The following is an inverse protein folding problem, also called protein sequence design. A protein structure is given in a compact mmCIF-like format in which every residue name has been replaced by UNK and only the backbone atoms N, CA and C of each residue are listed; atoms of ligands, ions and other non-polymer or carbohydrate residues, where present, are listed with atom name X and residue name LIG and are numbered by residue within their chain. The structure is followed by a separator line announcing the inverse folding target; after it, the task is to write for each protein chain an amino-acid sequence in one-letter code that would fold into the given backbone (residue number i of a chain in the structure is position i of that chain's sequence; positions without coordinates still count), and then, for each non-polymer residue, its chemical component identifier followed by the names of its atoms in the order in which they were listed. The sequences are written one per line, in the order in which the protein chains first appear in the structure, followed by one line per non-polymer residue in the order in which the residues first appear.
data_IF_570974666472
#
_entry.id   IF_570974666472
#
_cell.length_a   1.000
_cell.length_b   1.000
_cell.length_c   1.000
_cell.angle_alpha   90.00
_cell.angle_beta   90.00
_cell.angle_gamma   90.00
#
_symmetry.space_group_name_H-M   'P 1'
#
loop_
_entity.id
_entity.type
_entity.pdbx_description
1 polymer ?
#
# COMPACT_ATOMS: atom_id res chain seq x y z
N UNK A 1 12.51 1.65 18.19
CA UNK A 1 11.52 0.17 18.57
C UNK A 1 12.59 -0.96 18.22
N UNK A 2 11.62 -1.32 16.67
CA UNK A 2 11.75 -2.52 15.90
C UNK A 2 13.42 -2.58 15.64
N UNK A 3 13.80 -2.21 15.02
CA UNK A 3 14.91 -1.53 14.50
C UNK A 3 15.94 -2.22 15.83
N UNK A 4 15.96 -1.67 17.18
CA UNK A 4 16.91 -1.76 17.85
C UNK A 4 16.63 -3.16 18.66
N UNK A 5 15.69 -4.26 18.51
CA UNK A 5 15.57 -5.61 18.86
C UNK A 5 15.24 -6.48 17.59
N UNK A 6 15.95 -6.91 16.80
CA UNK A 6 16.15 -7.03 15.48
C UNK A 6 17.18 -6.51 14.29
N UNK A 7 18.27 -7.94 13.71
CA UNK A 7 18.84 -7.39 13.02
C UNK A 7 18.50 -7.90 11.84
N UNK A 8 17.32 -8.58 11.69
CA UNK A 8 16.48 -9.21 10.49
C UNK A 8 15.96 -8.30 9.32
N UNK A 9 16.26 -8.11 8.18
CA UNK A 9 15.13 -7.17 7.16
C UNK A 9 13.97 -7.01 7.72
N UNK A 10 13.59 -5.61 7.81
CA UNK A 10 12.78 -4.88 8.28
C UNK A 10 11.87 -4.29 7.03
N UNK A 11 10.39 -4.71 6.48
CA UNK A 11 9.62 -3.75 5.77
C UNK A 11 8.76 -3.47 6.14
N UNK A 12 8.33 -2.28 5.96
CA UNK A 12 7.53 -1.49 6.56
C UNK A 12 6.54 -1.24 5.45
N UNK A 13 5.24 -1.30 5.86
CA UNK A 13 3.70 -1.41 4.82
C UNK A 13 3.40 -0.05 5.16
N UNK A 14 3.03 0.63 4.13
CA UNK A 14 2.66 2.33 4.16
C UNK A 14 1.56 2.07 3.90
N UNK A 15 0.53 3.18 4.74
CA UNK A 15 -0.06 3.28 4.15
C UNK A 15 -1.13 4.40 3.23
N UNK A 16 -1.96 4.63 2.52
CA UNK A 16 -2.22 5.44 1.25
C UNK A 16 -3.49 6.54 2.25
N UNK A 17 -3.17 6.54 3.29
CA UNK A 17 -4.53 7.57 3.70
C UNK A 17 -3.96 8.72 4.12
N UNK A 18 -2.68 8.71 3.88
CA UNK A 18 -2.15 10.08 4.19
C UNK A 18 -1.95 11.16 2.92
N UNK A 19 -1.57 12.53 3.43
CA UNK A 19 -1.71 13.88 2.17
C UNK A 19 -0.45 13.49 1.62
N UNK A 20 0.83 13.09 2.07
CA UNK A 20 1.92 13.11 1.33
C UNK A 20 2.57 11.39 1.85
N UNK A 21 2.59 10.62 1.06
CA UNK A 21 3.43 9.08 1.33
C UNK A 21 4.67 9.52 1.45
N UNK A 22 5.18 10.05 0.49
CA UNK A 22 6.41 10.29 0.45
C UNK A 22 7.27 10.74 1.94
N UNK A 23 6.65 11.72 2.69
CA UNK A 23 7.19 12.06 3.79
C UNK A 23 7.12 10.90 4.82
N UNK A 24 5.89 9.89 4.84
CA UNK A 24 6.15 8.93 5.65
C UNK A 24 7.21 7.85 5.25
N UNK A 25 7.53 7.84 3.66
CA UNK A 25 8.32 6.85 3.50
C UNK A 25 9.72 7.06 3.54
N UNK A 26 10.03 8.67 3.81
CA UNK A 26 11.73 9.35 4.27
C UNK A 26 11.67 8.65 5.78
N UNK A 27 10.28 9.44 7.14
CA UNK A 27 10.32 8.65 8.32
C UNK A 27 10.05 7.36 8.51
N UNK A 28 9.94 6.56 7.81
CA UNK A 28 9.94 4.86 7.96
C UNK A 28 11.74 4.34 7.77
N UNK A 29 12.00 4.91 6.83
CA UNK A 29 13.63 4.62 6.54
C UNK A 29 14.53 5.68 7.36
N UNK A 30 14.27 6.58 7.96
CA UNK A 30 15.00 7.10 9.07
C UNK A 30 15.05 6.20 10.03
N UNK A 31 13.90 5.89 10.43
CA UNK A 31 13.72 4.84 11.75
C UNK A 31 14.06 3.47 11.75
N UNK A 32 14.97 3.12 10.69
CA UNK A 32 15.96 1.94 10.32
C UNK A 32 15.15 1.06 9.47
N UNK A 33 14.17 1.31 8.80
CA UNK A 33 13.03 -0.26 7.53
C UNK A 33 13.99 -0.08 6.83
N UNK A 34 14.40 -1.53 6.26
CA UNK A 34 15.32 -1.97 4.86
C UNK A 34 14.77 -1.79 3.84
N UNK A 35 13.50 -1.85 3.69
CA UNK A 35 12.75 -2.36 2.27
C UNK A 35 11.22 -1.57 3.00
N UNK A 36 10.42 -0.94 1.59
CA UNK A 36 9.13 -0.49 1.59
C UNK A 36 7.99 -1.15 1.15
N UNK A 37 6.96 -1.82 1.63
CA UNK A 37 6.02 -1.75 0.81
C UNK A 37 4.54 -0.81 0.67
N UNK A 38 4.34 -0.62 -0.27
CA UNK A 38 2.90 -0.08 -0.92
C UNK A 38 1.95 0.02 -1.44
N UNK A 39 0.67 0.00 -1.22
CA UNK A 39 0.22 0.37 -0.11
C UNK A 39 -0.59 -0.92 0.45
N UNK A 40 -1.32 -0.15 1.56
CA UNK A 40 -2.38 -1.10 2.92
C UNK A 40 -3.63 -0.43 1.50
N UNK A 41 -4.65 -0.56 2.38
CA UNK A 41 -5.95 -0.49 1.77
C UNK A 41 -6.56 0.57 2.13
N UNK A 42 -7.33 1.25 1.09
CA UNK A 42 -7.72 2.94 0.90
C UNK A 42 -9.17 2.37 2.37
N UNK A 43 -9.18 3.50 3.19
CA UNK A 43 -10.18 3.74 4.15
C UNK A 43 -11.58 3.83 3.00
N UNK A 44 -13.00 3.13 3.18
CA UNK A 44 -13.92 3.42 2.57
C UNK A 44 -15.02 2.16 3.67
N UNK A 45 -16.39 2.89 3.12
CA UNK A 45 -17.66 2.24 3.74
C UNK A 45 -18.58 1.71 2.04
N UNK A 46 -19.45 1.13 2.81
CA UNK A 46 -20.45 0.59 2.56
C UNK A 46 -22.10 0.66 2.54
N UNK A 47 -22.90 1.09 1.86
CA UNK A 47 -24.51 1.20 2.62
C UNK A 47 -25.41 0.47 1.91
N UNK A 48 -26.33 -0.20 3.05
CA UNK A 48 -27.53 -0.81 2.25
C UNK A 48 -28.35 0.36 2.69
N UNK A 49 -28.76 0.94 1.30
CA UNK A 49 -30.39 2.05 1.10
C UNK A 49 -31.45 1.25 1.72
N UNK A 50 -31.81 0.31 2.07
CA UNK A 50 -32.78 -0.17 2.29
C UNK A 50 -33.03 -0.19 3.79
N UNK A 51 -32.03 -0.69 4.52
CA UNK A 51 -32.01 -0.17 6.61
C UNK A 51 -31.63 0.89 6.06
N UNK A 52 -30.87 1.39 5.65
CA UNK A 52 -30.13 3.09 6.03
C UNK A 52 -29.08 3.29 6.73
N UNK A 53 -28.31 1.81 7.33
CA UNK A 53 -26.87 1.69 8.07
C UNK A 53 -25.91 0.66 7.06
N UNK A 54 -24.89 0.91 7.99
CA UNK A 54 -23.90 0.61 6.95
C UNK A 54 -23.60 -1.00 6.81
N UNK A 55 -23.26 -1.08 6.00
CA UNK A 55 -23.14 -2.89 5.54
C UNK A 55 -21.78 -3.56 6.64
N UNK A 56 -20.60 -3.15 6.76
CA UNK A 56 -20.07 -3.45 7.93
C UNK A 56 -20.20 -3.13 9.05
N UNK A 57 -20.12 -4.22 9.85
CA UNK A 57 -20.18 -4.09 11.47
C UNK A 57 -19.24 -2.53 11.89
N UNK A 58 -17.67 -2.87 11.04
CA UNK A 58 -16.76 -1.77 12.06
C UNK A 58 -17.17 -0.28 11.06
N UNK A 59 -18.56 -0.35 10.24
CA UNK A 59 -18.95 0.87 9.66
C UNK A 59 -17.74 0.87 8.00
N UNK A 60 -16.46 1.31 8.93
CA UNK A 60 -15.10 1.77 7.54
C UNK A 60 -14.78 0.63 7.91
N UNK A 61 -14.32 0.10 6.27
CA UNK A 61 -13.07 -0.79 6.23
C UNK A 61 -12.27 -0.73 5.34
N UNK A 62 -11.52 -1.60 5.10
CA UNK A 62 -10.46 -1.01 4.04
C UNK A 62 -10.86 -1.99 2.37
N UNK A 63 -10.78 -0.85 1.83
CA UNK A 63 -11.25 -1.01 0.46
C UNK A 63 -9.76 -1.45 -0.46
N UNK A 64 -9.97 -2.68 -1.30
CA UNK A 64 -9.04 -3.35 -1.60
C UNK A 64 -9.85 -3.35 -3.25
N UNK A 65 -8.33 -4.54 -4.25
CA UNK A 65 -8.86 -4.47 -5.35
C UNK A 65 -8.32 -4.13 -6.17
N UNK A 66 -8.84 -4.25 -7.61
CA UNK A 66 -8.53 -3.47 -8.78
C UNK A 66 -9.06 -2.01 -8.73
N UNK A 67 -9.81 -1.53 -8.35
CA UNK A 67 -10.78 -0.35 -7.75
C UNK A 67 -9.40 0.91 -6.83
N UNK A 68 -9.20 -0.04 -6.36
CA UNK A 68 -7.69 0.90 -5.95
C UNK A 68 -6.12 0.97 -6.25
N UNK A 69 -5.95 0.12 -7.71
CA UNK A 69 -5.12 0.24 -8.70
C UNK A 69 -4.56 1.56 -9.10
N UNK A 70 -4.89 3.04 -9.22
CA UNK A 70 -4.61 3.52 -9.45
C UNK A 70 -4.27 4.87 -8.52
N UNK A 71 -4.47 4.27 -7.50
CA UNK A 71 -4.22 5.10 -6.50
C UNK A 71 -2.41 4.31 -5.46
N UNK A 72 -2.44 3.17 -6.28
CA UNK A 72 -1.41 2.31 -5.60
C UNK A 72 -0.33 2.88 -6.45
N UNK A 73 -0.81 3.05 -7.71
CA UNK A 73 0.94 3.34 -8.30
C UNK A 73 1.00 4.53 -8.16
N UNK A 74 0.08 5.73 -8.39
CA UNK A 74 0.25 6.71 -8.02
C UNK A 74 1.32 6.91 -6.81
N UNK A 75 0.90 6.57 -5.58
CA UNK A 75 1.85 6.56 -4.15
C UNK A 75 3.21 5.75 -4.50
N UNK A 76 3.16 4.36 -5.25
CA UNK A 76 4.32 3.79 -5.52
C UNK A 76 5.54 4.38 -6.54
N UNK A 77 5.17 5.03 -7.50
CA UNK A 77 5.77 6.66 -7.84
C UNK A 77 6.05 7.32 -7.56
N UNK A 78 5.69 8.04 -5.97
CA UNK A 78 6.03 9.21 -5.27
C UNK A 78 6.74 8.44 -4.07
N UNK A 79 6.76 7.50 -4.03
CA UNK A 79 7.52 6.73 -2.86
C UNK A 79 8.61 6.40 -3.41
N UNK A 80 9.10 5.63 -4.72
CA UNK A 80 10.20 5.46 -4.81
C UNK A 80 11.25 6.48 -5.40
N UNK A 81 10.52 7.97 -5.41
CA UNK A 81 11.37 8.86 -5.58
C UNK A 81 11.81 10.20 -4.34
N UNK A 82 10.66 9.27 -3.06
CA UNK A 82 11.29 9.94 -1.72
C UNK A 82 12.39 9.44 -1.44
N UNK A 83 12.58 7.91 -1.71
CA UNK A 83 13.65 6.72 -1.10
C UNK A 83 14.29 6.21 -1.27
N UNK A 84 15.96 5.93 -1.02
CA UNK A 84 17.10 4.85 -1.95
C UNK A 84 16.68 3.56 -1.80
N UNK A 85 15.88 2.57 -0.60
CA UNK A 85 15.79 1.50 -0.58
C UNK A 85 14.72 1.24 -1.40
N UNK A 86 14.29 0.05 -1.50
CA UNK A 86 13.82 -1.05 -2.75
C UNK A 86 12.34 -0.85 -1.72
N UNK A 87 11.05 -0.92 -2.71
CA UNK A 87 9.83 -0.86 -2.69
C UNK A 87 9.25 -1.90 -3.51
N UNK A 88 8.38 -2.42 -2.51
CA UNK A 88 7.61 -3.42 -3.12
C UNK A 88 5.74 -3.15 -3.33
N UNK A 89 5.45 -2.96 -4.43
CA UNK A 89 4.26 -2.67 -5.49
C UNK A 89 3.26 -2.98 -4.64
N UNK A 90 2.08 -2.50 -4.25
CA UNK A 90 0.66 -3.66 -3.62
C UNK A 90 -0.52 -2.83 -4.21
N UNK A 91 -1.44 -3.05 -4.36
CA UNK A 91 -2.63 -2.77 -4.66
C UNK A 91 -3.34 -2.67 -5.97
N UNK A 92 -4.46 -3.62 -5.75
CA UNK A 92 -5.36 -4.05 -7.53
C UNK A 92 -4.93 -4.63 -8.48
N UNK A 93 -3.28 -5.48 -8.14
CA UNK A 93 -3.27 -6.03 -9.08
C UNK A 93 -3.89 -7.44 -9.13
N UNK A 94 -4.41 -7.59 -10.95
CA UNK A 94 -4.86 -8.72 -11.44
C UNK A 94 -4.53 -9.02 -12.67
N UNK A 95 -3.80 -9.21 -13.08
CA UNK A 95 -3.25 -9.13 -14.25
C UNK A 95 -1.26 -9.20 -14.53
N UNK A 96 -0.61 -10.04 -15.18
CA UNK A 96 0.79 -9.44 -15.60
C UNK A 96 1.11 -8.47 -15.92
N UNK A 97 0.14 -7.92 -16.77
CA UNK A 97 0.42 -6.17 -17.48
C UNK A 97 0.45 -5.57 -15.88
N UNK A 98 -0.55 -5.29 -14.98
CA UNK A 98 -0.87 -4.79 -14.04
C UNK A 98 0.48 -4.61 -13.17
N UNK A 99 0.99 -5.85 -12.79
CA UNK A 99 2.21 -6.27 -12.52
C UNK A 99 3.45 -5.46 -12.77
N UNK A 100 3.17 -5.46 -14.20
CA UNK A 100 4.60 -4.87 -15.17
C UNK A 100 4.08 -3.09 -15.12
N UNK A 101 3.40 -2.70 -14.76
CA UNK A 101 2.82 -1.33 -14.60
C UNK A 101 3.32 -0.98 -13.03
N UNK A 102 3.49 -1.71 -12.27
CA UNK A 102 4.05 -1.35 -11.39
C UNK A 102 5.78 -1.50 -11.20
N UNK A 103 5.97 -2.40 -11.88
CA UNK A 103 7.32 -2.35 -12.06
C UNK A 103 7.94 -1.03 -12.66
N UNK A 104 7.22 -0.89 -14.01
CA UNK A 104 7.61 0.21 -14.51
C UNK A 104 8.16 1.90 -13.94
N UNK A 105 7.16 1.66 -12.88
CA UNK A 105 7.17 3.12 -12.30
C UNK A 105 8.29 3.19 -10.93
N UNK A 106 8.69 1.74 -10.78
CA UNK A 106 9.75 1.86 -9.93
C UNK A 106 9.87 0.68 -8.89
N UNK A 107 8.60 -0.32 -8.91
CA UNK A 107 8.90 -0.73 -7.61
C UNK A 107 9.83 -2.09 -8.16
N UNK A 108 10.17 -2.52 -6.99
CA UNK A 108 11.69 -3.80 -7.10
C UNK A 108 10.87 -5.13 -6.94
N UNK A 109 9.77 -5.29 -6.44
CA UNK A 109 9.05 -6.37 -6.78
C UNK A 109 7.43 -6.16 -6.73
N UNK A 110 6.56 -6.94 -6.64
CA UNK A 110 4.85 -6.83 -5.99
C UNK A 110 4.56 -7.82 -5.21
N UNK A 111 3.19 -7.60 -4.76
CA UNK A 111 2.65 -8.21 -4.05
C UNK A 111 1.30 -8.55 -4.90
N UNK A 112 0.15 -9.65 -4.43
CA UNK A 112 -0.92 -10.18 -4.73
C UNK A 112 -1.49 -9.96 -3.43
N UNK A 113 -2.57 -9.44 -3.39
CA UNK A 113 -3.58 -9.32 -2.47
C UNK A 113 -5.05 -10.66 -2.75
N UNK A 114 -6.10 -9.18 -3.01
CA UNK A 114 -7.47 -9.76 -3.29
C UNK A 114 -7.76 -10.55 -4.81
N UNK A 115 -6.78 -10.71 -5.75
CA UNK A 115 -6.87 -11.66 -7.20
C UNK A 115 -6.81 -12.85 -5.99
N UNK A 116 -6.45 -13.36 -5.25
CA UNK A 116 -6.32 -14.85 -4.90
C UNK A 116 -7.84 -15.00 -4.17
N UNK A 117 -8.61 -14.13 -4.30
CA UNK A 117 -10.22 -14.21 -3.90
C UNK A 117 -10.86 -14.22 -5.12
#
# INVERSE_FOLDING_TARGET
AVRQVTALPLITKLTPNVTRIGDVARAAVDAGSDLLSCINTVAAMAVDVFSRRPKLANIVGGLSGPAIKPIALRCTYEVVRAVDCPVIGIGGIMTATDALEFLLVGAGAVQIGTANF
#
